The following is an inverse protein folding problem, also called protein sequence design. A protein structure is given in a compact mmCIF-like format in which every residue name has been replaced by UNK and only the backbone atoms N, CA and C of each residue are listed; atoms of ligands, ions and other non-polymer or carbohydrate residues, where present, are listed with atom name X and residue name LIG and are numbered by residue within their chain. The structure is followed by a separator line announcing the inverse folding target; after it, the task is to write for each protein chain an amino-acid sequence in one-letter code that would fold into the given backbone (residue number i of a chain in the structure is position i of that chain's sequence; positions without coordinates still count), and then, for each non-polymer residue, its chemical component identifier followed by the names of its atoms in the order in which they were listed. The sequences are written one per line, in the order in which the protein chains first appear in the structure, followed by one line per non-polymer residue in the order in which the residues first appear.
data_IF_502941151607
#
_entry.id   IF_502941151607
#
_cell.length_a   1.000
_cell.length_b   1.000
_cell.length_c   1.000
_cell.angle_alpha   90.00
_cell.angle_beta   90.00
_cell.angle_gamma   90.00
#
_symmetry.space_group_name_H-M   'P 1'
#
loop_
_entity.id
_entity.type
_entity.pdbx_description
1 polymer ?
#
# COMPACT_ATOMS: atom_id res chain seq x y z
N UNK A 1 21.01 4.65 -31.86
CA UNK A 1 20.63 3.25 -31.26
C UNK A 1 19.47 3.33 -29.54
N UNK A 2 20.23 3.90 -28.74
CA UNK A 2 19.74 3.88 -27.00
C UNK A 2 18.42 4.77 -27.37
N UNK A 3 18.09 5.75 -28.25
CA UNK A 3 17.18 7.33 -27.95
C UNK A 3 16.04 6.88 -28.78
N UNK A 4 16.03 5.71 -29.86
CA UNK A 4 14.57 5.26 -30.41
C UNK A 4 14.30 4.05 -29.58
N UNK A 5 15.24 3.05 -29.38
CA UNK A 5 14.85 2.41 -27.91
C UNK A 5 13.91 2.97 -27.02
N UNK A 6 14.46 3.89 -26.09
CA UNK A 6 13.66 4.95 -25.35
C UNK A 6 12.31 5.27 -25.71
N UNK A 7 12.29 5.58 -27.29
CA UNK A 7 10.82 6.41 -28.01
C UNK A 7 9.77 5.12 -27.97
N UNK A 8 10.36 4.30 -28.45
CA UNK A 8 9.22 2.99 -28.03
C UNK A 8 9.25 2.02 -26.87
N UNK A 9 10.16 1.71 -26.07
CA UNK A 9 10.00 1.17 -24.72
C UNK A 9 9.28 2.57 -23.77
N UNK A 10 9.42 3.57 -23.70
CA UNK A 10 8.88 4.17 -22.66
C UNK A 10 7.35 4.29 -22.61
N UNK A 11 6.33 4.62 -24.13
CA UNK A 11 4.92 4.01 -24.31
C UNK A 11 4.68 3.16 -23.96
N UNK A 12 5.62 2.20 -24.27
CA UNK A 12 5.12 0.71 -24.04
C UNK A 12 4.88 0.29 -22.60
N UNK A 13 5.58 0.73 -21.70
CA UNK A 13 6.03 0.61 -20.65
C UNK A 13 5.03 1.39 -19.80
N UNK A 14 4.37 2.21 -19.62
CA UNK A 14 3.49 3.67 -19.78
C UNK A 14 2.22 2.51 -19.49
N UNK A 15 2.00 2.20 -20.59
CA UNK A 15 0.69 1.41 -21.13
C UNK A 15 0.44 0.28 -19.71
N UNK A 16 1.79 -0.71 -19.97
CA UNK A 16 1.71 -1.64 -19.24
C UNK A 16 1.51 -1.34 -17.96
N UNK A 17 2.16 -0.36 -17.51
CA UNK A 17 1.77 0.40 -15.92
C UNK A 17 0.30 0.92 -15.30
N UNK A 18 -0.26 1.79 -16.61
CA UNK A 18 -1.51 2.15 -16.47
C UNK A 18 -2.51 0.60 -16.25
N UNK A 19 -2.24 -0.52 -17.58
CA UNK A 19 -3.28 -1.38 -17.04
C UNK A 19 -2.67 -2.07 -16.22
N UNK A 20 -1.85 -2.44 -15.16
CA UNK A 20 -1.59 -2.79 -13.84
C UNK A 20 -1.99 -2.15 -13.26
N UNK A 21 -2.20 -0.68 -13.11
CA UNK A 21 -2.83 -0.25 -11.64
C UNK A 21 -4.12 -0.11 -11.68
N UNK A 22 -4.82 -0.16 -12.90
CA UNK A 22 -6.23 -0.42 -13.14
C UNK A 22 -7.03 -1.34 -12.70
N UNK A 23 -6.13 -2.50 -13.19
CA UNK A 23 -6.18 -4.30 -12.60
C UNK A 23 -6.15 -3.84 -11.03
N UNK A 24 -5.14 -3.17 -10.41
CA UNK A 24 -5.16 -2.84 -8.82
C UNK A 24 -6.31 -2.44 -8.40
N UNK A 25 -6.81 -1.46 -9.22
CA UNK A 25 -7.90 -0.98 -8.58
C UNK A 25 -8.97 -1.72 -8.64
N UNK A 26 -9.36 -2.38 -9.81
CA UNK A 26 -10.16 -3.55 -9.85
C UNK A 26 -10.60 -4.40 -8.77
N UNK A 27 -9.32 -4.72 -8.49
CA UNK A 27 -8.98 -5.68 -7.04
C UNK A 27 -9.88 -4.77 -5.83
N UNK A 28 -8.94 -3.37 -5.90
CA UNK A 28 -9.40 -3.10 -4.25
C UNK A 28 -10.65 -2.22 -4.11
N UNK A 29 -11.63 -2.39 -5.16
CA UNK A 29 -13.08 -2.54 -5.88
C UNK A 29 -13.77 -3.43 -5.32
N UNK A 30 -13.18 -4.61 -5.47
CA UNK A 30 -13.85 -6.10 -5.49
C UNK A 30 -13.53 -6.57 -4.10
N UNK A 31 -12.29 -6.05 -3.26
CA UNK A 31 -12.24 -6.68 -1.81
C UNK A 31 -12.59 -5.52 -1.09
N UNK A 32 -13.00 -4.07 -1.25
CA UNK A 32 -13.86 -3.06 -0.43
C UNK A 32 -15.47 -2.46 -0.78
N UNK A 33 -15.69 -3.62 -2.05
CA UNK A 33 -17.18 -3.91 -2.05
C UNK A 33 -17.98 -4.02 -0.54
N UNK A 34 -19.09 -2.92 -0.27
CA UNK A 34 -19.77 -2.87 0.97
C UNK A 34 -19.51 -3.14 1.84
N UNK A 35 -17.91 -2.95 2.15
CA UNK A 35 -17.56 -2.50 3.42
C UNK A 35 -17.89 -1.08 4.09
N UNK A 36 -18.18 -0.44 5.18
CA UNK A 36 -18.18 1.02 5.64
C UNK A 36 -17.06 0.83 5.45
N UNK A 37 -17.12 2.71 5.10
CA UNK A 37 -16.00 3.44 4.65
C UNK A 37 -14.78 3.72 5.83
N UNK A 38 -15.38 3.46 7.15
CA UNK A 38 -14.80 3.94 7.94
C UNK A 38 -14.43 2.60 8.79
N UNK A 39 -12.86 2.23 8.49
CA UNK A 39 -12.03 1.33 8.81
C UNK A 39 -11.76 0.58 10.36
N UNK A 40 -13.00 0.56 10.86
CA UNK A 40 -13.50 -0.10 12.43
C UNK A 40 -12.96 -1.23 12.72
N UNK A 41 -13.18 -2.04 11.83
CA UNK A 41 -12.51 -3.64 11.43
C UNK A 41 -11.64 -3.91 10.15
N UNK A 42 -11.01 -4.77 10.76
CA UNK A 42 -9.62 -4.93 9.60
C UNK A 42 -10.35 -6.12 8.42
N UNK A 43 -9.70 -5.90 7.04
CA UNK A 43 -10.58 -7.12 6.34
C UNK A 43 -9.91 -8.53 6.77
N UNK A 44 -10.74 -9.28 6.64
CA UNK A 44 -10.43 -10.74 7.11
C UNK A 44 -10.68 -11.41 6.24
N UNK A 45 -10.51 -12.85 6.16
CA UNK A 45 -10.65 -14.26 5.34
C UNK A 45 -10.20 -13.84 3.85
N UNK A 46 -10.86 -14.19 2.78
CA UNK A 46 -10.70 -14.03 1.71
C UNK A 46 -10.34 -12.51 0.95
N UNK A 47 -10.75 -12.01 1.17
CA UNK A 47 -11.00 -10.39 0.96
C UNK A 47 -9.54 -9.83 1.36
N UNK A 48 -8.62 -9.96 1.98
CA UNK A 48 -7.37 -9.67 2.74
C UNK A 48 -6.72 -10.74 2.22
N UNK A 49 -6.65 -12.25 2.26
CA UNK A 49 -5.80 -12.66 1.11
C UNK A 49 -5.62 -11.90 -0.34
N UNK A 50 -6.56 -12.18 -0.55
CA UNK A 50 -6.78 -11.74 -2.51
C UNK A 50 -5.77 -10.38 -2.47
N UNK A 51 -6.41 -9.19 -1.60
CA UNK A 51 -5.78 -8.17 -2.03
C UNK A 51 -3.84 -8.52 -1.21
N UNK A 52 -3.41 -8.86 -0.27
CA UNK A 52 -2.44 -9.26 -0.15
C UNK A 52 -1.70 -10.25 -1.47
N UNK A 53 -2.17 -11.40 -2.08
CA UNK A 53 -1.69 -11.72 -3.42
C UNK A 53 -1.64 -10.75 -4.42
N UNK A 54 -2.74 -10.15 -4.57
CA UNK A 54 -3.18 -9.76 -6.20
C UNK A 54 -2.02 -8.23 -6.24
N UNK A 55 -2.33 -7.83 -5.30
CA UNK A 55 -1.92 -6.22 -5.41
C UNK A 55 -0.04 -6.51 -5.05
N UNK A 56 0.27 -7.52 -3.87
CA UNK A 56 1.78 -7.98 -4.35
C UNK A 56 2.70 -7.88 -5.51
N UNK A 57 1.36 -9.05 -6.26
CA UNK A 57 1.89 -9.22 -7.18
C UNK A 57 2.32 -8.34 -8.38
N UNK A 58 1.19 -7.17 -8.41
CA UNK A 58 1.04 -6.07 -9.33
C UNK A 58 2.09 -4.96 -8.88
N UNK A 59 1.96 -4.75 -7.07
CA UNK A 59 3.24 -3.79 -7.41
C UNK A 59 4.58 -4.48 -7.82
N UNK A 60 4.92 -5.58 -7.10
CA UNK A 60 6.09 -6.30 -8.00
C UNK A 60 6.50 -6.23 -9.64
N UNK A 61 5.34 -6.09 -10.16
CA UNK A 61 4.95 -6.64 -12.08
C UNK A 61 4.95 -5.11 -12.09
N UNK A 62 4.55 -4.26 -11.23
CA UNK A 62 4.78 -2.44 -11.89
C UNK A 62 6.30 -2.19 -11.69
N UNK A 63 7.25 -2.67 -10.84
CA UNK A 63 8.57 -2.28 -10.31
C UNK A 63 9.43 -2.93 -11.13
N UNK A 64 8.92 -3.97 -11.80
CA UNK A 64 10.42 -4.63 -12.69
C UNK A 64 9.71 -3.91 -14.15
N UNK A 65 8.49 -3.93 -14.23
CA UNK A 65 8.56 -2.63 -15.50
C UNK A 65 8.89 -1.71 -15.82
N UNK A 66 9.29 -1.18 -14.54
CA UNK A 66 9.49 0.36 -14.71
C UNK A 66 11.47 -0.08 -14.63
N UNK A 67 11.73 -1.11 -14.57
CA UNK A 67 13.07 -1.45 -14.45
C UNK A 67 14.10 -1.69 -13.07
N UNK A 68 12.93 -2.17 -12.01
CA UNK A 68 13.94 -1.97 -10.69
C UNK A 68 14.24 -3.48 -10.21
N UNK A 69 14.94 -4.03 -9.80
CA UNK A 69 15.37 -4.85 -9.08
C UNK A 69 15.65 -5.01 -7.82
N UNK A 70 14.89 -5.48 -7.08
CA UNK A 70 14.99 -5.21 -5.46
C UNK A 70 15.18 -6.02 -4.65
N UNK A 71 16.65 -6.21 -4.02
CA UNK A 71 17.49 -7.32 -3.29
C UNK A 71 17.00 -6.84 -1.73
N UNK A 72 16.27 -7.99 -0.84
CA UNK A 72 16.22 -7.46 0.30
C UNK A 72 17.15 -8.23 1.25
N UNK A 73 18.05 -7.14 2.40
CA UNK A 73 18.69 -7.67 2.88
C UNK A 73 17.78 -8.06 4.13
N UNK A 74 18.26 -8.96 4.90
CA UNK A 74 17.85 -9.63 6.39
C UNK A 74 16.39 -10.44 6.19
N UNK A 75 15.65 -10.46 6.96
CA UNK A 75 14.39 -10.88 7.28
C UNK A 75 13.56 -9.96 7.88
N UNK A 76 11.74 -9.55 7.18
CA UNK A 76 10.77 -8.72 7.61
C UNK A 76 10.45 -9.79 8.92
N UNK A 77 10.61 -9.07 10.30
CA UNK A 77 10.01 -9.17 11.27
C UNK A 77 8.42 -9.97 11.05
N UNK A 78 8.02 -10.73 11.96
CA UNK A 78 6.53 -11.49 11.85
C UNK A 78 5.80 -10.26 12.63
N UNK A 79 4.29 -10.08 12.39
CA UNK A 79 3.69 -9.03 13.08
C UNK A 79 3.79 -9.25 14.38
N UNK A 80 3.87 -10.65 15.02
CA UNK A 80 4.26 -11.09 16.83
C UNK A 80 5.29 -10.45 16.96
N UNK A 81 6.26 -10.18 16.69
CA UNK A 81 7.66 -9.63 16.76
C UNK A 81 7.59 -8.09 16.93
N UNK A 82 7.17 -7.30 15.43
CA UNK A 82 7.13 -6.03 15.66
C UNK A 82 6.18 -5.57 14.65
N UNK A 83 4.67 -5.05 15.52
CA UNK A 83 3.34 -4.93 14.93
C UNK A 83 3.66 -3.23 13.88
N UNK A 84 4.99 -3.22 14.11
CA UNK A 84 5.05 -1.98 13.25
C UNK A 84 6.52 -1.64 12.82
N UNK A 85 6.40 -1.43 11.73
CA UNK A 85 7.61 -1.58 10.26
C UNK A 85 7.70 0.03 10.18
N UNK A 86 9.01 0.12 9.83
CA UNK A 86 9.43 1.58 9.56
C UNK A 86 10.07 1.52 8.53
N UNK A 87 9.55 2.55 7.18
CA UNK A 87 9.81 2.62 6.07
C UNK A 87 10.85 3.74 5.92
N UNK A 88 12.54 3.51 5.85
CA UNK A 88 13.10 4.81 6.44
C UNK A 88 14.56 4.85 5.43
N UNK A 89 15.23 5.60 5.37
CA UNK A 89 14.70 7.05 4.93
C UNK A 89 13.72 7.20 3.97
N UNK A 90 12.63 7.86 3.88
CA UNK A 90 11.85 7.95 2.94
C UNK A 90 12.56 9.01 2.00
N UNK A 91 12.87 8.16 0.66
CA UNK A 91 13.28 9.37 -0.38
C UNK A 91 13.01 9.18 -1.29
N UNK A 92 11.65 8.44 -1.82
CA UNK A 92 11.08 8.38 -3.25
C UNK A 92 10.01 7.81 -2.90
N UNK A 93 8.93 8.46 -4.00
CA UNK A 93 7.49 7.11 -4.29
C UNK A 93 7.59 5.87 -4.48
N UNK A 94 8.82 5.32 -4.70
CA UNK A 94 9.24 3.98 -5.37
C UNK A 94 9.13 3.25 -3.70
N UNK A 95 9.32 3.58 -2.26
CA UNK A 95 9.86 2.97 -1.17
C UNK A 95 8.19 2.25 -1.29
N UNK A 96 7.29 2.81 -1.90
CA UNK A 96 5.84 2.02 -2.04
C UNK A 96 6.11 0.06 -1.90
N UNK A 97 7.29 -0.07 -2.68
CA UNK A 97 7.92 -2.02 -2.81
C UNK A 97 7.78 -2.05 -1.75
N UNK A 98 7.79 -1.68 -0.49
CA UNK A 98 7.95 -2.30 0.53
C UNK A 98 6.88 -2.68 1.26
N UNK A 99 5.50 -2.11 0.83
CA UNK A 99 4.26 -2.62 0.53
C UNK A 99 3.79 -3.87 -0.04
N UNK A 100 4.93 -4.33 -0.75
CA UNK A 100 4.10 -5.18 -1.38
C UNK A 100 5.61 -6.68 -0.62
N UNK A 101 6.78 -6.01 -0.29
CA UNK A 101 7.48 -6.55 0.15
C UNK A 101 7.18 -7.50 1.88
N UNK A 102 6.59 -6.16 2.60
CA UNK A 102 5.79 -6.59 4.38
C UNK A 102 4.29 -7.33 3.79
N UNK A 103 3.89 -7.38 2.34
CA UNK A 103 2.03 -8.64 2.65
C UNK A 103 1.20 -7.62 2.99
N UNK A 104 1.23 -6.22 2.55
CA UNK A 104 0.53 -5.59 2.20
C UNK A 104 -0.30 -4.90 3.78
N UNK A 105 0.81 -4.12 4.31
CA UNK A 105 0.37 -3.86 5.86
C UNK A 105 -0.58 -2.52 5.28
N UNK A 106 -0.88 -2.20 6.63
CA UNK A 106 -1.85 -0.91 6.97
C UNK A 106 -0.89 0.61 6.76
N UNK A 107 -0.98 1.30 5.81
CA UNK A 107 0.11 2.53 6.02
C UNK A 107 -0.47 3.52 6.70
N UNK A 108 0.19 4.30 7.01
CA UNK A 108 -0.08 5.74 7.50
C UNK A 108 -0.23 6.70 6.69
N UNK A 109 -1.35 7.51 6.04
CA UNK A 109 -1.59 8.34 4.72
C UNK A 109 -2.24 9.54 5.08
N UNK A 110 -2.13 10.90 4.89
CA UNK A 110 -2.48 11.75 4.12
C UNK A 110 -3.97 11.50 3.67
N UNK A 111 -5.13 11.93 4.37
CA UNK A 111 -6.25 11.75 4.07
C UNK A 111 -6.79 11.67 2.56
N UNK A 112 -5.82 13.46 2.29
CA UNK A 112 -6.31 13.87 0.61
C UNK A 112 -5.69 12.37 -0.43
N UNK A 113 -4.85 11.93 0.28
CA UNK A 113 -4.44 10.80 -0.81
C UNK A 113 -5.76 9.71 -0.80
N UNK A 114 -6.62 9.71 0.01
CA UNK A 114 -7.54 8.73 -0.18
C UNK A 114 -8.86 9.33 -1.29
N UNK A 115 -8.82 10.45 -1.50
CA UNK A 115 -9.78 10.92 -2.43
C UNK A 115 -9.16 10.51 -3.62
N UNK A 116 -7.67 10.67 -3.98
CA UNK A 116 -7.04 10.63 -5.27
C UNK A 116 -7.84 9.77 -6.40
N UNK A 117 -8.24 10.01 -7.21
CA UNK A 117 -8.96 8.54 -8.65
C UNK A 117 -8.08 7.69 -8.70
N UNK A 118 -8.66 6.63 -8.36
CA UNK A 118 -8.10 5.57 -9.06
C UNK A 118 -7.31 4.74 -7.86
N UNK A 119 -6.15 5.76 -7.67
CA UNK A 119 -5.39 5.25 -6.49
C UNK A 119 -5.80 5.23 -5.16
N UNK A 120 -6.59 6.06 -4.61
CA UNK A 120 -6.94 6.07 -3.61
C UNK A 120 -8.06 5.40 -2.77
N UNK A 121 -8.90 4.51 -4.34
CA UNK A 121 -8.99 2.91 -3.49
C UNK A 121 -8.69 2.18 -3.23
N UNK A 122 -7.04 2.02 -3.93
CA UNK A 122 -6.13 1.17 -3.61
C UNK A 122 -5.51 1.21 -2.37
N UNK A 123 -5.20 2.95 -1.80
CA UNK A 123 -5.03 2.96 -0.79
C UNK A 123 -5.88 2.60 0.56
N UNK A 124 -6.95 2.99 0.45
CA UNK A 124 -8.54 2.28 1.18
C UNK A 124 -8.77 0.96 1.30
N UNK A 125 -8.06 0.23 0.69
CA UNK A 125 -8.49 -1.46 0.17
C UNK A 125 -7.14 -1.91 1.38
N UNK A 126 -5.61 -1.12 1.36
CA UNK A 126 -4.99 -1.51 3.12
C UNK A 126 -5.29 -0.78 4.07
N UNK A 127 -6.72 -0.29 4.46
CA UNK A 127 -7.28 0.44 5.09
C UNK A 127 -6.22 0.99 6.16
N UNK A 128 -5.83 2.58 5.76
CA UNK A 128 -4.70 3.01 5.93
C UNK A 128 -5.17 3.77 7.35
N UNK A 129 -4.11 4.63 8.40
CA UNK A 129 -4.21 5.11 9.23
C UNK A 129 -4.42 6.82 8.63
N UNK A 130 -5.85 7.35 8.30
CA UNK A 130 -6.10 8.72 7.82
C UNK A 130 -5.21 9.94 8.71
N UNK A 131 -4.42 10.79 8.02
CA UNK A 131 -3.94 11.97 8.66
C UNK A 131 -4.41 12.94 7.67
N UNK A 132 -5.09 14.06 8.65
CA UNK A 132 -6.06 15.36 8.47
C UNK A 132 -5.02 16.33 9.33
N UNK A 133 -4.28 17.39 8.20
CA UNK A 133 -3.80 18.28 8.36
C UNK A 133 -4.14 19.65 8.87
N UNK A 134 -5.10 19.74 8.46
CA UNK A 134 -6.44 20.64 9.10
C UNK A 134 -7.06 20.63 11.10
N UNK A 135 -7.19 19.55 11.40
CA UNK A 135 -7.23 18.85 13.22
C UNK A 135 -6.34 19.07 13.62
N UNK A 136 -5.99 19.90 14.17
CA UNK A 136 -4.54 20.11 15.67
C UNK A 136 -4.53 18.97 16.16
N UNK A 137 -5.72 18.06 16.49
CA UNK A 137 -5.64 16.90 17.29
C UNK A 137 -5.46 15.64 16.56
N UNK A 138 -5.06 16.13 14.91
CA UNK A 138 -4.96 15.05 14.02
C UNK A 138 -3.36 14.18 14.61
N UNK A 139 -2.68 14.67 15.19
CA UNK A 139 -1.40 13.74 15.50
C UNK A 139 -1.52 13.34 16.55
N UNK A 140 -2.42 13.43 17.39
CA UNK A 140 -2.63 12.40 19.19
C UNK A 140 -3.73 11.40 18.35
N UNK A 141 -4.54 11.48 17.62
CA UNK A 141 -5.57 10.63 17.10
C UNK A 141 -4.49 9.73 16.36
N UNK A 142 -3.70 10.05 14.96
CA UNK A 142 -2.87 9.11 14.47
C UNK A 142 -1.98 8.46 15.38
N UNK A 143 -1.37 8.67 16.69
CA UNK A 143 -0.42 7.65 17.77
C UNK A 143 -1.40 6.73 18.36
N UNK A 144 -2.64 7.52 18.38
CA UNK A 144 -3.64 6.32 19.32
C UNK A 144 -3.94 5.47 18.41
N UNK A 145 -4.65 5.72 17.22
CA UNK A 145 -4.87 4.64 16.13
C UNK A 145 -3.96 3.10 15.84
N UNK A 146 -2.46 4.04 15.57
CA UNK A 146 -1.32 3.22 15.71
C UNK A 146 -0.92 2.35 16.90
N UNK A 147 -1.33 2.91 18.06
CA UNK A 147 -0.92 2.12 19.28
C UNK A 147 -2.14 1.11 19.45
N UNK A 148 -3.51 1.56 18.99
CA UNK A 148 -4.77 0.52 19.51
C UNK A 148 -4.44 -0.44 18.08
N UNK A 149 -3.93 -0.50 17.16
CA UNK A 149 -4.07 -1.41 16.21
C UNK A 149 -2.40 -2.50 16.77
N UNK A 150 -1.08 -1.45 17.12
CA UNK A 150 -0.39 -2.25 16.84
C UNK A 150 -0.60 -3.18 18.15
N UNK A 151 -0.98 -2.88 19.31
CA UNK A 151 -1.64 -4.13 20.76
C UNK A 151 -2.85 -4.72 20.40
N UNK A 152 -3.52 -4.85 19.25
CA UNK A 152 -4.07 -5.61 19.09
C UNK A 152 -4.55 -6.70 18.58
N UNK A 153 -3.00 -7.75 19.22
CA UNK A 153 -2.48 -9.23 19.27
C UNK A 153 -3.12 -10.01 17.71
N UNK A 154 -2.27 -8.54 16.86
CA UNK A 154 -2.63 -9.70 15.58
C UNK A 154 -3.72 -9.57 15.27
N UNK A 155 -4.88 -8.75 15.34
CA UNK A 155 -5.81 -8.75 14.64
C UNK A 155 -6.14 -7.64 13.77
N UNK A 156 -5.05 -6.77 13.57
CA UNK A 156 -4.85 -5.83 12.40
C UNK A 156 -3.12 -6.23 12.02
N UNK A 157 -3.06 -5.97 10.46
CA UNK A 157 -2.08 -6.09 10.41
C UNK A 157 -0.91 -5.50 10.82
N UNK A 158 0.51 -5.41 10.13
CA UNK A 158 1.35 -4.23 10.68
C UNK A 158 0.70 -3.10 10.02
N UNK A 159 1.44 -2.09 10.99
CA UNK A 159 1.54 -0.65 10.36
C UNK A 159 3.06 -0.07 10.24
N UNK A 160 2.70 0.50 8.64
CA UNK A 160 3.90 1.24 8.12
C UNK A 160 3.68 2.67 7.93
#
# INVERSE_FOLDING_TARGET
QSVLQGIVLLPLRATCLIFLLLLAWLFALIATFCQPERGSAPLKGWRRRMIQTTLSGLTHAAFFIMGFQVTVKGKVASLQEAPIFVAAPHSSFFDAIICALTGMPSIVSRAENLSTPVFGRILSSLQPIAVYRQDPDSRKKTVAEITKRALSRGQWPQVI
#
